data_IF_196846622748
#
_entry.id   IF_196846622748
#
_cell.length_a   1.000
_cell.length_b   1.000
_cell.length_c   1.000
_cell.angle_alpha   90.00
_cell.angle_beta   90.00
_cell.angle_gamma   90.00
#
_symmetry.space_group_name_H-M   'P 1'
#
loop_
_entity.id
_entity.type
_entity.pdbx_description
1 polymer ?
#
# COMPACT_ATOMS: atom_id res chain seq x y z
N UNK A 1 1.49 -12.40 -20.21
CA UNK A 1 0.70 -10.82 -19.39
C UNK A 1 1.11 -10.15 -19.80
N UNK A 2 1.08 -8.73 -19.56
CA UNK A 2 1.93 -7.75 -19.87
C UNK A 2 1.86 -7.46 -18.29
N UNK A 3 3.11 -6.98 -18.30
CA UNK A 3 3.85 -6.66 -16.84
C UNK A 3 2.92 -5.31 -16.49
N UNK A 4 2.15 -4.57 -15.43
CA UNK A 4 2.09 -3.29 -15.18
C UNK A 4 2.45 -3.11 -14.17
N UNK A 5 2.88 -1.73 -14.18
CA UNK A 5 3.99 -1.03 -13.11
C UNK A 5 3.18 0.49 -12.87
N UNK A 6 3.31 0.70 -11.66
CA UNK A 6 3.75 2.17 -11.24
C UNK A 6 3.95 2.62 -10.27
N UNK A 7 4.82 3.82 -10.35
CA UNK A 7 5.68 4.42 -9.76
C UNK A 7 5.39 5.40 -8.85
N UNK A 8 5.67 4.80 -7.51
CA UNK A 8 4.94 5.43 -6.61
C UNK A 8 6.25 6.57 -6.05
N UNK A 9 7.67 6.23 -5.95
CA UNK A 9 9.21 6.91 -5.51
C UNK A 9 9.62 6.63 -6.83
N UNK A 10 10.78 7.61 -6.82
CA UNK A 10 12.15 7.72 -7.08
C UNK A 10 13.17 9.02 -7.24
N UNK A 11 13.76 8.45 -6.68
CA UNK A 11 14.71 9.48 -5.93
C UNK A 11 15.39 9.82 -7.34
N UNK A 12 15.79 9.83 -8.38
CA UNK A 12 16.25 10.10 -9.71
C UNK A 12 15.69 11.17 -10.48
N UNK A 13 14.07 10.93 -11.05
CA UNK A 13 13.59 12.16 -10.75
C UNK A 13 12.84 12.83 -10.05
N UNK A 14 13.11 12.80 -8.94
CA UNK A 14 12.45 13.06 -8.13
C UNK A 14 11.07 12.96 -7.42
N UNK A 15 10.43 11.88 -7.87
CA UNK A 15 9.26 11.40 -8.17
C UNK A 15 8.49 10.83 -6.78
N UNK A 16 7.41 11.73 -6.17
CA UNK A 16 7.21 11.05 -4.72
C UNK A 16 5.55 11.27 -5.18
N UNK A 17 4.63 10.37 -4.84
CA UNK A 17 3.37 10.02 -4.82
C UNK A 17 2.72 10.56 -3.52
N UNK A 18 2.24 11.70 -3.12
CA UNK A 18 1.53 11.97 -1.41
C UNK A 18 0.78 11.06 -1.66
N UNK A 19 -0.20 10.45 -2.15
CA UNK A 19 -1.39 9.68 -2.44
C UNK A 19 -2.17 9.33 -3.42
N UNK A 20 -2.42 8.11 -3.38
CA UNK A 20 -2.82 7.16 -4.53
C UNK A 20 -3.77 6.24 -4.31
N UNK A 21 -5.10 5.84 -4.61
CA UNK A 21 -5.87 4.78 -4.73
C UNK A 21 -5.86 3.81 -6.29
N UNK A 22 -5.33 2.63 -6.04
CA UNK A 22 -5.76 1.78 -7.32
C UNK A 22 -6.70 0.78 -6.74
N UNK A 23 -7.40 0.36 -7.55
CA UNK A 23 -9.01 -0.61 -7.34
C UNK A 23 -8.94 -1.02 -8.95
N UNK A 24 -9.79 -2.11 -8.75
CA UNK A 24 -10.36 -2.19 -10.24
C UNK A 24 -11.50 -1.35 -10.98
N UNK A 25 -11.73 -0.86 -10.33
CA UNK A 25 -12.46 0.27 -11.04
C UNK A 25 -11.84 1.48 -11.41
N UNK A 26 -10.70 1.79 -10.65
CA UNK A 26 -9.51 2.56 -10.99
C UNK A 26 -8.74 2.31 -12.35
N UNK A 27 -8.31 1.25 -12.38
CA UNK A 27 -7.44 0.31 -13.31
C UNK A 27 -7.37 -1.00 -13.80
N UNK A 28 -8.72 -1.03 -14.53
CA UNK A 28 -9.31 -2.48 -15.23
C UNK A 28 -8.20 -2.99 -15.67
N UNK A 29 -7.26 -2.60 -16.38
CA UNK A 29 -5.94 -2.88 -17.25
C UNK A 29 -5.30 -3.91 -15.66
N UNK A 30 -5.18 -3.80 -14.83
CA UNK A 30 -4.58 -4.35 -13.55
C UNK A 30 -4.97 -5.78 -13.76
N UNK A 31 -6.50 -5.21 -13.44
CA UNK A 31 -7.38 -6.64 -13.19
C UNK A 31 -8.84 -6.21 -13.30
N UNK A 32 -9.73 -6.89 -13.79
CA UNK A 32 -11.17 -6.31 -13.63
C UNK A 32 -11.95 -6.91 -12.34
N UNK A 33 -11.24 -7.85 -11.76
CA UNK A 33 -11.58 -8.62 -10.55
C UNK A 33 -12.53 -7.48 -9.86
N UNK A 34 -13.17 -7.31 -9.06
CA UNK A 34 -13.83 -6.57 -7.54
C UNK A 34 -12.60 -7.33 -6.28
N UNK A 35 -12.56 -6.10 -5.69
CA UNK A 35 -12.16 -6.35 -3.87
C UNK A 35 -10.57 -6.37 -4.25
N UNK A 36 -10.12 -6.12 -5.08
CA UNK A 36 -8.55 -5.60 -4.67
C UNK A 36 -8.16 -4.08 -4.66
N UNK A 37 -7.48 -3.35 -4.11
CA UNK A 37 -6.64 -2.51 -3.80
C UNK A 37 -5.35 -1.80 -3.48
N UNK A 38 -4.80 -1.22 -3.73
CA UNK A 38 -3.51 -0.61 -3.11
C UNK A 38 -3.94 0.54 -3.13
N UNK A 39 -3.88 1.12 -1.82
CA UNK A 39 -3.42 2.84 -1.56
C UNK A 39 -2.36 2.96 -0.67
N UNK A 40 -1.79 3.72 -1.12
CA UNK A 40 -0.51 4.69 -0.68
C UNK A 40 -1.09 6.02 -0.21
N UNK A 41 -0.42 6.55 1.12
CA UNK A 41 -0.75 8.07 1.47
C UNK A 41 0.56 7.93 1.99
N UNK A 42 0.80 9.01 2.73
CA UNK A 42 1.28 9.92 4.16
C UNK A 42 0.64 10.30 5.04
N UNK A 43 1.22 9.12 6.30
CA UNK A 43 0.69 9.78 7.58
C UNK A 43 0.84 10.98 8.64
N UNK A 44 0.10 11.52 8.95
CA UNK A 44 0.25 12.99 9.67
C UNK A 44 0.21 12.90 10.75
N UNK A 45 0.47 13.65 11.81
CA UNK A 45 0.35 14.13 13.36
C UNK A 45 1.29 12.56 13.52
N UNK A 46 1.83 13.06 14.95
CA UNK A 46 2.29 12.65 15.91
C UNK A 46 3.66 11.71 15.71
N UNK A 47 3.98 11.32 15.96
CA UNK A 47 5.06 10.18 15.87
C UNK A 47 5.93 9.32 14.39
N UNK A 48 3.87 9.49 13.80
CA UNK A 48 3.61 8.94 12.34
C UNK A 48 4.20 9.82 10.95
N UNK A 49 3.91 11.38 11.84
CA UNK A 49 4.14 12.71 10.57
C UNK A 49 4.94 12.38 9.69
N UNK A 50 4.85 11.90 8.55
CA UNK A 50 5.50 11.98 7.23
C UNK A 50 5.90 10.72 6.59
N UNK A 51 5.85 9.53 7.57
CA UNK A 51 5.93 7.78 7.38
C UNK A 51 4.63 7.72 6.01
N UNK A 52 5.16 7.21 5.11
CA UNK A 52 4.48 6.45 3.95
C UNK A 52 3.89 5.20 4.60
N UNK A 53 2.38 4.26 3.98
CA UNK A 53 2.11 3.91 3.95
C UNK A 53 1.79 3.36 3.40
N UNK A 54 1.83 2.07 2.41
CA UNK A 54 1.23 1.12 1.64
C UNK A 54 0.40 0.21 1.60
N UNK A 55 -0.98 0.37 1.78
CA UNK A 55 -2.13 -0.84 2.03
C UNK A 55 -2.08 -1.62 0.71
N UNK A 56 -2.25 -2.79 0.69
CA UNK A 56 -2.46 -3.73 -0.40
C UNK A 56 -3.57 -4.77 0.41
N UNK A 57 -4.87 -4.90 -0.43
CA UNK A 57 -5.43 -5.59 -0.16
C UNK A 57 -5.98 -6.40 -1.61
N UNK A 58 -6.18 -8.10 -1.54
CA UNK A 58 -6.59 -8.65 -2.52
C UNK A 58 -8.23 -9.48 -2.35
N UNK A 59 -8.50 -8.81 -1.36
CA UNK A 59 -10.17 -9.79 -0.68
C UNK A 59 -9.79 -10.56 0.40
N UNK A 60 -8.43 -11.18 0.53
CA UNK A 60 -8.49 -12.07 1.37
C UNK A 60 -7.50 -12.05 2.10
N UNK A 61 -6.41 -11.24 1.33
CA UNK A 61 -5.12 -10.70 2.66
C UNK A 61 -5.10 -9.19 2.56
N UNK A 62 -4.73 -8.34 3.74
CA UNK A 62 -4.71 -7.28 3.67
C UNK A 62 -3.43 -7.26 4.28
N UNK A 63 -2.17 -6.36 3.65
CA UNK A 63 -1.26 -5.98 4.27
C UNK A 63 -0.78 -4.41 4.11
N UNK A 64 -0.12 -4.21 5.22
CA UNK A 64 0.82 -2.40 5.65
C UNK A 64 1.85 -2.21 5.59
N UNK A 65 2.20 -1.78 4.36
CA UNK A 65 3.89 -1.52 3.81
C UNK A 65 4.35 -0.17 4.44
N UNK A 66 5.47 -0.06 4.97
CA UNK A 66 5.83 1.21 5.42
C UNK A 66 7.58 1.55 4.69
N UNK A 67 7.44 2.09 3.30
CA UNK A 67 8.17 2.01 2.23
C UNK A 67 8.96 3.13 3.74
N UNK A 68 8.96 4.02 3.86
CA UNK A 68 9.82 4.97 4.70
C UNK A 68 10.72 4.20 6.20
N UNK A 69 10.34 3.13 5.99
CA UNK A 69 10.70 2.22 7.12
C UNK A 69 11.40 0.79 6.42
N UNK A 70 11.88 1.22 5.36
CA UNK A 70 12.96 0.12 5.00
C UNK A 70 11.60 -0.97 4.04
N UNK A 71 10.86 -0.46 3.83
CA UNK A 71 10.22 -1.35 2.96
C UNK A 71 9.14 -2.52 4.27
N UNK A 72 9.13 -2.39 5.28
CA UNK A 72 8.88 -3.39 6.59
C UNK A 72 7.15 -3.37 6.57
N UNK A 73 6.83 -5.09 6.26
CA UNK A 73 5.99 -5.39 6.52
C UNK A 73 5.08 -4.75 8.10
N UNK A 74 4.55 -4.11 8.41
CA UNK A 74 3.59 -3.75 9.48
C UNK A 74 2.81 -4.45 10.20
N UNK A 75 2.05 -4.81 9.57
CA UNK A 75 0.95 -5.52 9.98
C UNK A 75 -0.10 -6.04 8.73
N UNK A 76 -1.19 -7.10 8.90
CA UNK A 76 -1.93 -7.36 8.04
C UNK A 76 -3.23 -8.10 8.42
N UNK A 77 -4.26 -8.69 7.71
CA UNK A 77 -5.11 -9.18 7.81
C UNK A 77 -5.26 -10.40 7.09
N UNK A 78 -5.23 -11.67 7.32
CA UNK A 78 -5.96 -12.78 6.44
C UNK A 78 -7.56 -13.29 7.07
N UNK A 79 -8.14 -12.85 5.94
CA UNK A 79 -9.57 -13.62 6.49
C UNK A 79 -10.12 -13.19 7.56
N UNK A 80 -9.40 -12.37 8.58
CA UNK A 80 -10.66 -11.72 9.71
C UNK A 80 -9.52 -12.18 10.65
N UNK A 81 -8.15 -13.29 10.53
CA UNK A 81 -6.72 -13.27 11.52
C UNK A 81 -5.93 -12.08 11.02
N UNK A 82 -5.86 -11.52 12.56
CA UNK A 82 -4.78 -10.20 12.30
C UNK A 82 -2.97 -11.15 12.22
N UNK A 83 -2.54 -10.32 11.18
CA UNK A 83 -0.95 -10.66 11.04
C UNK A 83 -0.32 -9.35 12.02
N UNK A 84 -0.13 -9.60 13.31
CA UNK A 84 0.62 -8.11 13.34
C UNK A 84 1.34 -8.81 14.84
N UNK A 85 2.31 -8.22 14.95
CA UNK A 85 2.70 -7.59 16.45
C UNK A 85 2.38 -6.69 17.15
N UNK A 86 1.68 -6.52 18.23
CA UNK A 86 1.75 -5.95 19.33
C UNK A 86 2.66 -5.28 20.08
N UNK A 87 3.65 -4.59 19.89
CA UNK A 87 4.82 -4.03 20.83
C UNK A 87 4.44 -3.28 21.83
N UNK A 88 4.63 -3.55 22.90
CA UNK A 88 4.94 -3.12 24.09
C UNK A 88 4.94 -1.43 23.84
#
# INVERSE_FOLDING_TARGET
>A
MKSTQILFTDVSSQTWVEEILLSAESHPDFSTVPGWSIHKKQLHGGVSEGVDLIEVNNGALQLSILPTRGMGVWKGNCQGIPLEWQSP
#
